data_IF_672269821949
#
_entry.id   IF_672269821949
#
_cell.length_a   1.000
_cell.length_b   1.000
_cell.length_c   1.000
_cell.angle_alpha   90.00
_cell.angle_beta   90.00
_cell.angle_gamma   90.00
#
_symmetry.space_group_name_H-M   'P 1'
#
loop_
_entity.id
_entity.type
_entity.pdbx_description
1 polymer ?
#
# COMPACT_ATOMS: atom_id res chain seq x y z
N UNK A 1 -22.12 -13.35 0.80
CA UNK A 1 -20.57 -13.26 0.96
C UNK A 1 -20.32 -12.34 2.05
N UNK A 2 -19.69 -12.05 2.89
CA UNK A 2 -19.57 -11.09 4.02
C UNK A 2 -18.05 -10.59 3.12
N UNK A 3 -17.50 -8.98 3.29
CA UNK A 3 -17.14 -8.24 2.71
C UNK A 3 -16.46 -7.92 4.01
N UNK A 4 -15.24 -8.18 4.18
CA UNK A 4 -14.00 -7.23 5.79
C UNK A 4 -13.39 -6.09 4.89
N UNK A 5 -13.39 -5.66 5.65
CA UNK A 5 -12.50 -4.36 5.43
C UNK A 5 -12.05 -3.66 7.02
N UNK A 6 -10.30 -4.19 6.81
CA UNK A 6 -9.62 -3.37 7.96
C UNK A 6 -9.45 -2.51 7.80
N UNK A 7 -9.40 -1.32 9.31
CA UNK A 7 -9.13 0.24 8.67
C UNK A 7 -7.75 0.51 10.02
N UNK A 8 -6.52 0.41 9.89
CA UNK A 8 -5.82 0.65 10.30
C UNK A 8 -5.36 2.09 10.58
N UNK A 9 -5.14 2.79 11.45
CA UNK A 9 -5.44 3.81 12.08
C UNK A 9 -4.21 4.21 13.09
N UNK A 10 -3.82 5.65 13.29
CA UNK A 10 -2.97 6.26 14.38
C UNK A 10 -3.23 5.78 15.73
N UNK A 11 -4.19 4.86 16.01
CA UNK A 11 -4.53 4.57 17.66
C UNK A 11 -5.07 3.32 17.55
N UNK A 12 -5.23 2.78 16.59
CA UNK A 12 -5.90 0.99 16.46
C UNK A 12 -6.01 0.71 15.28
N UNK A 13 -6.93 -0.56 15.02
CA UNK A 13 -7.29 -1.08 14.16
C UNK A 13 -8.74 -1.06 14.55
N UNK A 14 -9.40 -1.05 13.13
CA UNK A 14 -11.24 -1.47 13.06
C UNK A 14 -11.69 -2.05 11.98
N UNK A 15 -12.33 -3.08 11.89
CA UNK A 15 -13.03 -3.83 11.72
C UNK A 15 -14.06 -3.55 11.04
N UNK A 16 -14.80 -3.18 9.75
CA UNK A 16 -15.74 -3.42 8.91
C UNK A 16 -16.45 -4.58 8.39
N UNK A 17 -17.79 -4.76 8.87
CA UNK A 17 -17.96 -5.92 8.15
C UNK A 17 -19.56 -5.74 7.64
N UNK A 18 -19.62 -6.09 5.50
CA UNK A 18 -21.11 -6.58 5.08
C UNK A 18 -21.52 -7.48 4.89
N UNK A 19 -22.59 -7.65 5.12
CA UNK A 19 -23.21 -8.89 4.64
C UNK A 19 -24.39 -9.03 3.61
N UNK A 20 -24.56 -7.22 3.32
CA UNK A 20 -25.95 -7.22 2.08
C UNK A 20 -25.36 -6.40 1.10
N UNK A 21 -24.01 -7.10 0.35
CA UNK A 21 -23.19 -6.62 -0.58
C UNK A 21 -22.87 -5.32 -0.50
N UNK A 22 -22.03 -4.25 0.70
CA UNK A 22 -21.61 -3.81 1.18
C UNK A 22 -22.42 -2.51 0.93
N UNK A 23 -23.87 -2.45 1.25
CA UNK A 23 -25.08 -1.44 1.47
C UNK A 23 -24.68 -0.80 2.79
N UNK A 24 -24.52 -1.72 3.85
CA UNK A 24 -24.23 -1.46 5.53
C UNK A 24 -23.24 -1.96 5.71
N UNK A 25 -22.92 -1.40 6.45
CA UNK A 25 -21.57 -1.58 7.12
C UNK A 25 -21.59 -1.84 9.03
N UNK A 26 -21.19 -2.97 9.26
CA UNK A 26 -20.85 -3.11 10.66
C UNK A 26 -19.23 -2.24 11.56
N UNK A 27 -19.02 -1.81 11.92
CA UNK A 27 -17.90 -1.76 12.79
C UNK A 27 -17.54 -1.91 13.68
N UNK A 28 -16.52 -2.79 14.04
CA UNK A 28 -15.69 -3.46 15.75
C UNK A 28 -15.72 -1.95 16.65
N UNK A 29 -15.46 -2.70 17.77
CA UNK A 29 -14.57 -1.74 18.68
C UNK A 29 -13.10 -1.87 18.02
N UNK A 30 -12.22 -1.12 18.85
CA UNK A 30 -11.09 -0.91 18.71
C UNK A 30 -10.28 -1.94 18.56
N UNK A 31 -9.33 -2.35 18.07
CA UNK A 31 -8.50 -3.55 18.06
C UNK A 31 -7.21 -2.55 18.52
N UNK A 32 -6.29 -3.22 19.15
CA UNK A 32 -4.75 -2.49 19.76
C UNK A 32 -4.91 -1.07 20.11
N UNK A 33 -5.59 -0.97 21.32
CA UNK A 33 -5.65 0.41 21.87
C UNK A 33 -4.55 1.12 21.70
N UNK A 34 -4.32 2.56 21.34
CA UNK A 34 -3.88 2.89 21.12
C UNK A 34 -2.43 3.23 20.46
N UNK A 35 -2.78 2.22 20.02
CA UNK A 35 -1.51 1.33 18.99
C UNK A 35 -1.28 1.55 17.37
N UNK A 36 -0.55 2.01 16.69
CA UNK A 36 -0.47 2.54 15.46
C UNK A 36 -0.45 1.45 14.33
N UNK A 37 -1.35 1.33 13.56
CA UNK A 37 -1.52 0.37 12.63
C UNK A 37 -1.24 0.71 11.64
N UNK A 38 -0.01 0.43 10.74
CA UNK A 38 0.50 1.21 8.98
C UNK A 38 0.25 -0.02 8.26
N UNK A 39 -0.04 -1.02 8.29
CA UNK A 39 -0.30 -2.29 7.32
C UNK A 39 -1.24 -3.05 7.74
N UNK A 40 -2.29 -3.80 7.03
CA UNK A 40 -2.72 -4.97 6.82
C UNK A 40 -2.77 -5.74 6.04
N UNK A 41 -2.74 -6.74 5.80
CA UNK A 41 -3.08 -7.75 4.84
C UNK A 41 -4.07 -9.29 5.20
N UNK A 42 -4.31 -9.23 4.09
CA UNK A 42 -5.58 -10.47 4.30
C UNK A 42 -4.44 -11.98 3.44
N UNK A 43 -4.37 -13.28 3.94
CA UNK A 43 -3.67 -14.11 2.85
C UNK A 43 -4.85 -15.09 3.35
N UNK A 44 -5.43 -15.18 1.55
CA UNK A 44 -6.68 -15.75 1.35
C UNK A 44 -6.26 -17.43 0.67
N UNK A 45 -5.28 -17.31 0.91
CA UNK A 45 -4.33 -18.79 0.12
C UNK A 45 -4.37 -19.74 1.07
N UNK A 46 -5.18 -19.94 1.89
CA UNK A 46 -5.60 -20.62 3.10
C UNK A 46 -6.93 -21.12 3.05
N UNK A 47 -7.43 -22.30 3.69
CA UNK A 47 -9.03 -22.33 3.55
C UNK A 47 -9.68 -21.12 4.75
N UNK A 48 -8.71 -20.80 5.87
CA UNK A 48 -9.39 -20.25 6.82
C UNK A 48 -8.47 -18.16 6.15
N UNK A 49 -8.56 -17.52 5.49
CA UNK A 49 -8.01 -16.23 5.74
C UNK A 49 -7.19 -15.72 7.16
N UNK A 50 -6.26 -15.43 6.64
CA UNK A 50 -5.05 -15.07 8.17
C UNK A 50 -5.13 -13.26 8.02
N UNK A 51 -5.18 -12.94 8.78
CA UNK A 51 -5.25 -11.36 8.74
C UNK A 51 -3.42 -11.41 9.47
N UNK A 52 -2.65 -10.07 9.04
CA UNK A 52 -2.34 -9.98 9.45
C UNK A 52 -1.90 -7.94 9.81
N UNK A 53 -1.49 -7.91 10.81
CA UNK A 53 -1.48 -6.12 10.94
C UNK A 53 0.07 -5.77 12.19
N UNK A 54 0.24 -4.91 10.96
CA UNK A 54 1.86 -4.18 11.82
C UNK A 54 1.37 -3.23 12.09
N UNK A 55 2.28 -3.41 13.98
CA UNK A 55 1.12 -2.29 14.66
C UNK A 55 2.66 -1.57 15.31
N UNK A 56 2.29 -0.49 16.11
CA UNK A 56 3.39 0.39 16.65
C UNK A 56 3.26 1.19 17.61
N UNK A 57 3.37 0.02 18.79
CA UNK A 57 3.08 1.16 20.02
C UNK A 57 4.29 1.99 20.46
N UNK A 58 3.58 3.02 20.86
CA UNK A 58 4.96 4.04 21.30
C UNK A 58 5.38 3.37 22.80
N UNK A 59 5.29 2.15 23.35
CA UNK A 59 5.75 1.88 24.88
C UNK A 59 6.66 0.39 24.34
N UNK A 60 5.99 -0.27 23.48
CA UNK A 60 6.46 -1.61 23.67
C UNK A 60 7.37 -1.69 22.09
N UNK A 61 7.48 -0.79 21.01
CA UNK A 61 8.12 -0.60 19.84
C UNK A 61 7.27 -1.27 18.67
N UNK A 62 7.53 -1.68 17.46
CA UNK A 62 7.05 -2.19 16.53
C UNK A 62 6.75 -3.59 16.82
N UNK A 63 5.56 -4.53 15.83
CA UNK A 63 5.59 -5.38 16.29
C UNK A 63 4.61 -6.14 14.63
N UNK A 64 4.57 -7.68 14.65
CA UNK A 64 3.80 -8.17 13.68
C UNK A 64 2.33 -8.87 14.38
N UNK A 65 0.82 -8.53 14.14
CA UNK A 65 0.23 -9.36 14.89
C UNK A 65 -0.46 -10.34 14.02
N UNK A 66 -1.00 -11.33 14.14
CA UNK A 66 -1.83 -12.57 13.36
C UNK A 66 -2.34 -12.96 14.08
N UNK A 67 -4.08 -12.84 12.65
CA UNK A 67 -5.52 -13.56 13.12
C UNK A 67 -5.78 -14.52 12.16
N UNK A 68 -6.24 -15.81 12.92
CA UNK A 68 -7.10 -17.12 11.98
C UNK A 68 -8.13 -17.28 12.39
N UNK A 69 -8.86 -15.94 12.99
CA UNK A 69 -10.39 -16.41 13.10
C UNK A 69 -10.98 -14.50 12.33
N UNK A 70 -10.27 -13.60 11.19
CA UNK A 70 -11.15 -12.99 11.04
C UNK A 70 -11.00 -11.53 11.80
N UNK A 71 -9.99 -11.33 12.89
CA UNK A 71 -9.62 -10.74 13.60
C UNK A 71 -10.81 -10.22 14.85
N UNK A 72 -11.40 -11.73 15.34
CA UNK A 72 -11.57 -12.28 16.62
C UNK A 72 -11.14 -11.88 17.38
N UNK A 73 -10.01 -12.57 17.68
CA UNK A 73 -8.62 -12.50 18.34
C UNK A 73 -7.13 -12.35 17.66
N UNK A 74 -6.24 -11.67 18.22
CA UNK A 74 -5.09 -11.48 17.61
C UNK A 74 -4.17 -12.06 18.70
N UNK A 75 -3.01 -12.81 17.78
CA UNK A 75 -1.56 -13.17 18.24
C UNK A 75 -0.21 -12.42 17.69
N UNK A 76 0.42 -12.20 18.78
CA UNK A 76 1.52 -11.22 18.86
C UNK A 76 2.39 -13.03 19.28
N UNK A 77 4.05 -12.91 18.67
CA UNK A 77 4.77 -13.85 18.74
C UNK A 77 5.64 -13.68 19.97
N UNK A 78 6.00 -14.48 20.94
CA UNK A 78 6.73 -14.33 21.59
C UNK A 78 8.38 -13.52 21.71
N UNK A 79 8.53 -13.58 20.35
CA UNK A 79 9.95 -13.31 19.66
C UNK A 79 9.45 -12.20 19.10
N UNK A 80 10.45 -11.28 18.83
CA UNK A 80 10.11 -9.73 18.00
C UNK A 80 9.98 -10.42 16.83
N UNK A 81 8.80 -10.31 16.00
CA UNK A 81 8.28 -10.92 14.77
C UNK A 81 9.80 -10.68 13.79
N UNK A 82 9.91 -9.15 13.79
CA UNK A 82 10.83 -8.36 12.46
C UNK A 82 11.56 -8.33 13.59
N UNK A 83 13.31 -8.68 13.46
CA UNK A 83 14.24 -7.95 13.74
C UNK A 83 15.36 -7.56 13.09
N UNK A 84 16.22 -6.47 12.89
CA UNK A 84 17.47 -6.66 12.45
C UNK A 84 18.65 -7.69 13.06
N UNK A 85 19.10 -8.30 12.37
CA UNK A 85 20.12 -9.23 12.80
C UNK A 85 21.52 -8.19 13.56
N UNK A 86 22.18 -8.45 14.63
CA UNK A 86 22.97 -8.59 15.34
C UNK A 86 24.65 -7.82 14.44
N UNK A 87 24.73 -6.51 14.83
CA UNK A 87 26.06 -5.43 13.89
C UNK A 87 25.44 -5.07 12.59
N UNK A 88 24.28 -4.89 12.50
CA UNK A 88 23.58 -3.70 11.39
C UNK A 88 23.37 -2.45 12.21
N UNK A 89 23.54 -2.43 13.33
CA UNK A 89 23.41 -1.14 13.71
C UNK A 89 21.95 -0.42 13.70
N UNK A 90 20.89 -1.25 13.09
CA UNK A 90 20.12 -0.89 13.12
C UNK A 90 18.78 -1.52 14.00
N UNK A 91 17.37 -0.96 14.21
CA UNK A 91 16.35 -1.16 15.27
C UNK A 91 15.59 -0.86 13.97
N UNK A 92 14.25 -2.01 14.08
CA UNK A 92 12.69 -1.48 13.49
C UNK A 92 11.83 -0.23 13.95
N UNK A 93 11.85 0.56 13.14
CA UNK A 93 11.04 1.30 13.60
C UNK A 93 9.19 1.44 13.16
N UNK A 94 8.83 0.47 12.15
CA UNK A 94 7.74 0.20 12.05
C UNK A 94 7.41 -0.75 10.62
N UNK A 95 6.63 -0.91 10.49
CA UNK A 95 6.20 -2.49 9.50
C UNK A 95 5.33 -1.61 8.68
N UNK A 96 5.50 -1.36 7.75
CA UNK A 96 5.23 -0.45 6.49
C UNK A 96 4.18 -1.19 5.38
N UNK A 97 4.40 -2.10 5.03
CA UNK A 97 3.75 -3.20 4.22
C UNK A 97 3.96 -4.65 4.55
N UNK A 98 3.09 -5.58 4.44
CA UNK A 98 2.66 -6.77 4.74
C UNK A 98 1.98 -7.24 3.37
N UNK A 99 2.87 -8.66 2.55
CA UNK A 99 2.30 -8.85 1.15
C UNK A 99 2.16 -10.29 1.23
N UNK A 100 1.23 -10.95 1.19
CA UNK A 100 1.04 -12.45 1.02
C UNK A 100 2.10 -12.78 -0.07
N UNK A 101 2.96 -13.89 -0.16
CA UNK A 101 3.39 -13.93 -1.47
C UNK A 101 2.85 -15.14 -2.82
N UNK A 102 3.48 -15.73 -3.58
CA UNK A 102 2.86 -16.21 -4.66
C UNK A 102 1.76 -17.46 -3.96
N UNK A 103 0.67 -18.16 -4.88
CA UNK A 103 -0.53 -19.07 -5.36
C UNK A 103 0.02 -20.54 -4.34
N UNK A 104 1.30 -20.61 -4.86
CA UNK A 104 2.44 -21.78 -4.81
C UNK A 104 3.04 -21.65 -3.12
N UNK A 105 3.37 -21.06 -2.63
CA UNK A 105 4.09 -20.09 -1.78
C UNK A 105 3.09 -19.68 -0.02
N UNK A 106 2.01 -20.80 0.14
CA UNK A 106 1.55 -20.44 1.37
C UNK A 106 1.80 -19.86 2.54
N UNK A 107 2.81 -20.23 2.81
CA UNK A 107 3.67 -20.01 4.14
C UNK A 107 4.70 -18.46 4.32
N UNK A 108 4.77 -18.15 2.81
CA UNK A 108 5.46 -16.91 2.51
C UNK A 108 4.64 -15.29 2.63
N UNK A 109 5.14 -14.25 3.55
CA UNK A 109 5.19 -13.16 3.46
C UNK A 109 5.86 -12.39 3.53
N UNK A 110 5.78 -11.41 2.55
CA UNK A 110 7.34 -10.48 3.12
C UNK A 110 6.41 -9.16 3.74
N UNK A 111 7.38 -8.31 4.44
CA UNK A 111 7.47 -7.25 5.36
C UNK A 111 8.55 -5.85 4.64
N UNK A 112 7.60 -4.90 4.35
CA UNK A 112 8.78 -3.62 4.47
C UNK A 112 8.56 -2.53 5.04
N UNK A 113 9.89 -2.87 5.37
CA UNK A 113 9.89 -1.85 6.67
C UNK A 113 10.80 0.02 6.57
N UNK A 114 10.27 0.13 7.68
CA UNK A 114 11.64 1.45 8.50
C UNK A 114 12.36 1.36 9.49
N UNK A 115 13.66 1.62 9.38
CA UNK A 115 14.36 2.17 7.56
C UNK A 115 13.88 0.72 6.78
N UNK A 116 14.51 1.79 5.43
CA UNK A 116 13.98 0.78 4.12
C UNK A 116 14.77 -0.48 4.64
N UNK A 117 14.35 -1.93 4.42
CA UNK A 117 14.30 -3.18 4.13
C UNK A 117 13.21 -4.05 3.96
N UNK A 118 13.71 -4.87 3.37
CA UNK A 118 12.71 -6.05 2.83
C UNK A 118 13.19 -7.19 3.96
N UNK A 119 12.18 -7.80 4.54
CA UNK A 119 12.21 -9.10 5.16
C UNK A 119 11.01 -10.19 4.68
N UNK A 120 11.69 -11.04 4.50
CA UNK A 120 10.61 -12.76 3.88
C UNK A 120 10.56 -13.80 5.27
N UNK A 121 9.21 -13.71 5.80
CA UNK A 121 8.47 -14.95 6.08
C UNK A 121 8.88 -16.48 5.61
N UNK A 122 8.65 -17.51 5.92
CA UNK A 122 7.97 -18.86 5.58
C UNK A 122 7.13 -19.38 6.18
N UNK A 123 6.85 -19.04 7.39
CA UNK A 123 5.87 -19.61 8.65
C UNK A 123 4.67 -18.68 8.82
N UNK A 124 4.25 -18.08 7.57
CA UNK A 124 2.75 -17.09 7.46
C UNK A 124 2.46 -16.04 8.43
N UNK A 125 3.73 -15.49 8.02
CA UNK A 125 4.12 -14.35 9.29
C UNK A 125 4.05 -14.24 10.81
N UNK A 126 4.58 -14.80 10.89
CA UNK A 126 5.05 -15.48 12.79
C UNK A 126 6.33 -14.87 13.12
N UNK A 127 7.68 -15.32 11.57
CA UNK A 127 8.66 -14.74 11.82
C UNK A 127 9.42 -14.66 10.90
N UNK A 128 10.42 -13.00 10.87
CA UNK A 128 11.13 -12.97 9.49
C UNK A 128 12.41 -12.81 9.30
N UNK A 129 12.84 -13.37 8.59
CA UNK A 129 14.38 -12.87 7.69
C UNK A 129 14.62 -11.85 7.26
N UNK A 130 15.51 -10.95 7.52
CA UNK A 130 15.79 -10.02 6.81
C UNK A 130 16.67 -10.44 5.29
N UNK A 131 15.86 -10.27 4.47
CA UNK A 131 16.38 -10.25 2.90
C UNK A 131 17.84 -9.40 2.63
N UNK A 132 19.45 -10.08 3.06
CA UNK A 132 20.29 -9.68 2.94
C UNK A 132 20.70 -8.92 1.29
N UNK A 133 20.95 -9.67 0.57
CA UNK A 133 20.62 -9.42 -0.44
C UNK A 133 20.52 -7.84 -1.26
N UNK A 134 19.27 -7.24 -1.25
CA UNK A 134 18.65 -6.04 -1.03
C UNK A 134 19.61 -5.38 0.34
N UNK A 135 19.81 -5.30 1.52
CA UNK A 135 20.17 -4.55 2.22
C UNK A 135 21.72 -4.41 2.33
N UNK A 136 22.63 -5.30 1.92
CA UNK A 136 23.85 -4.80 1.40
C UNK A 136 24.10 -4.42 0.05
N UNK A 137 22.62 -4.17 -0.17
CA UNK A 137 23.20 -3.52 -1.52
C UNK A 137 23.56 -1.98 -1.89
N UNK A 138 25.00 -1.88 -2.38
CA UNK A 138 25.98 -0.83 -2.73
C UNK A 138 24.92 0.80 -2.58
N UNK A 139 23.67 0.79 -3.28
CA UNK A 139 22.96 2.33 -3.43
C UNK A 139 22.31 2.19 -1.56
N UNK A 140 22.43 1.06 -0.42
CA UNK A 140 21.50 1.29 0.62
C UNK A 140 22.19 2.55 1.24
N UNK A 141 23.05 2.82 0.78
CA UNK A 141 23.69 3.86 2.00
C UNK A 141 23.72 5.17 1.58
N UNK A 142 23.08 5.41 0.79
CA UNK A 142 22.82 6.70 0.01
C UNK A 142 21.28 6.63 -0.19
N UNK A 143 20.32 5.86 0.56
CA UNK A 143 19.17 6.05 0.24
C UNK A 143 18.47 6.69 1.77
N UNK A 144 17.64 8.18 1.28
CA UNK A 144 17.80 8.97 2.35
C UNK A 144 16.15 8.85 2.96
N UNK A 145 15.81 9.52 3.95
CA UNK A 145 14.56 9.26 4.34
C UNK A 145 13.79 10.82 3.23
N UNK A 146 13.00 10.19 3.20
CA UNK A 146 11.69 11.57 2.99
C UNK A 146 11.04 11.84 3.91
N UNK A 147 10.03 12.95 3.68
CA UNK A 147 9.39 13.28 5.04
C UNK A 147 7.97 12.38 5.76
N UNK A 148 8.20 10.97 4.97
CA UNK A 148 6.95 9.83 5.75
C UNK A 148 8.12 9.36 6.55
N UNK A 149 9.41 9.03 6.82
CA UNK A 149 10.10 8.17 7.22
C UNK A 149 10.92 7.83 5.57
N UNK A 150 12.33 7.05 5.81
CA UNK A 150 12.92 6.09 5.07
C UNK A 150 12.31 4.75 4.52
N UNK A 151 11.05 4.29 3.84
CA UNK A 151 10.64 3.21 4.02
C UNK A 151 10.61 2.46 2.47
N UNK A 152 10.42 1.01 2.82
CA UNK A 152 9.96 -0.31 1.57
C UNK A 152 8.68 -0.21 2.31
N UNK A 153 7.31 0.71 1.89
CA UNK A 153 6.34 0.31 1.53
C UNK A 153 5.53 0.22 0.18
N UNK A 154 6.44 -0.19 -0.93
CA UNK A 154 5.29 -1.45 -1.62
C UNK A 154 6.50 -3.07 -2.00
N UNK A 155 6.22 -3.95 -1.89
CA UNK A 155 6.20 -4.99 -2.04
C UNK A 155 5.60 -6.15 -3.47
N UNK A 156 5.50 -6.16 -4.37
CA UNK A 156 5.19 -6.79 -5.21
C UNK A 156 5.51 -7.74 -5.86
N UNK A 157 5.56 -8.76 -4.99
CA UNK A 157 5.70 -10.59 -5.74
C UNK A 157 4.96 -10.55 -7.09
N UNK A 158 5.66 -10.92 -8.32
CA UNK A 158 5.03 -11.58 -9.50
C UNK A 158 4.13 -12.98 -9.42
N UNK A 159 3.00 -12.31 -9.92
CA UNK A 159 2.06 -13.59 -9.82
C UNK A 159 2.12 -14.82 -10.02
N UNK A 160 3.17 -14.81 -11.04
CA UNK A 160 3.21 -16.67 -11.76
C UNK A 160 5.13 -16.67 -11.79
N UNK A 161 5.69 -15.82 -11.46
CA UNK A 161 7.00 -15.71 -11.58
C UNK A 161 7.56 -15.84 -10.26
N UNK A 162 8.08 -16.32 -8.72
CA UNK A 162 8.55 -16.11 -7.54
C UNK A 162 9.65 -15.97 -7.54
N UNK A 163 10.61 -15.64 -8.73
CA UNK A 163 11.66 -15.44 -9.18
C UNK A 163 11.86 -13.92 -8.79
N UNK A 164 10.84 -13.47 -9.46
CA UNK A 164 10.60 -11.68 -9.66
C UNK A 164 9.56 -11.32 -8.60
N UNK A 165 10.07 -10.51 -7.96
CA UNK A 165 9.92 -9.27 -7.19
C UNK A 165 10.02 -8.13 -7.01
N UNK A 166 9.15 -6.81 -7.29
CA UNK A 166 9.41 -5.56 -6.95
C UNK A 166 9.18 -4.44 -5.91
N UNK A 167 9.93 -3.85 -4.97
CA UNK A 167 9.86 -3.12 -4.20
C UNK A 167 10.15 -1.44 -4.41
N UNK A 168 9.16 -0.75 -3.99
CA UNK A 168 8.93 0.45 -3.66
C UNK A 168 9.76 1.55 -2.52
N UNK A 169 9.84 2.12 -2.75
CA UNK A 169 10.56 2.98 -1.24
C UNK A 169 10.79 4.39 -1.64
N UNK A 170 10.54 5.29 -0.53
CA UNK A 170 10.63 6.75 -0.15
C UNK A 170 11.64 7.00 1.34
N UNK A 171 12.67 7.47 0.42
CA UNK A 171 13.50 7.59 -1.06
C UNK A 171 14.37 6.21 -1.30
N UNK A 172 14.95 6.40 -2.74
CA UNK A 172 15.11 5.35 -3.17
C UNK A 172 15.02 4.97 -4.48
N UNK A 173 13.78 5.09 -4.64
CA UNK A 173 12.89 4.38 -5.97
C UNK A 173 12.07 3.09 -6.03
N UNK A 174 11.99 2.09 -7.26
CA UNK A 174 11.85 1.14 -7.49
C UNK A 174 13.44 0.28 -7.75
N UNK A 175 13.48 -1.14 -6.85
CA UNK A 175 14.06 -2.05 -7.02
C UNK A 175 13.54 -2.95 -6.84
N UNK A 176 13.91 -4.03 -8.28
CA UNK A 176 13.18 -5.37 -9.09
C UNK A 176 14.63 -6.65 -8.44
N UNK A 177 14.08 -7.30 -8.29
CA UNK A 177 15.08 -8.98 -8.45
C UNK A 177 14.24 -9.76 -9.61
N UNK A 178 14.63 -10.69 -10.34
CA UNK A 178 14.45 -11.77 -11.05
C UNK A 178 14.96 -13.28 -10.92
N UNK A 179 15.69 -13.01 -9.37
CA UNK A 179 16.64 -14.66 -8.71
C UNK A 179 16.09 -14.66 -7.61
N UNK A 180 15.24 -14.51 -7.98
CA UNK A 180 14.09 -14.83 -5.79
C UNK A 180 14.60 -14.06 -5.13
N UNK A 181 15.26 -12.98 -5.56
CA UNK A 181 16.14 -12.03 -3.99
C UNK A 181 17.29 -12.24 -4.12
N UNK A 182 18.31 -12.79 -4.80
CA UNK A 182 19.31 -12.81 -4.37
C UNK A 182 20.11 -11.95 -5.26
N UNK A 183 19.62 -10.89 -6.05
CA UNK A 183 20.39 -9.78 -6.43
C UNK A 183 19.15 -8.80 -6.91
N UNK A 184 19.42 -7.66 -6.94
CA UNK A 184 18.11 -6.79 -6.59
C UNK A 184 19.08 -5.57 -8.05
N UNK A 185 18.13 -5.13 -8.70
CA UNK A 185 18.84 -3.86 -9.63
C UNK A 185 17.46 -2.37 -9.58
N UNK A 186 17.95 -0.86 -10.09
CA UNK A 186 17.17 -0.16 -9.46
C UNK A 186 16.58 -0.15 -10.79
N UNK A 187 15.42 -0.15 -10.94
CA UNK A 187 14.41 0.32 -11.80
C UNK A 187 13.94 1.56 -12.01
N UNK A 188 14.32 2.84 -12.41
CA UNK A 188 13.72 4.17 -12.22
C UNK A 188 13.90 4.57 -13.24
N UNK A 189 13.94 3.91 -14.49
CA UNK A 189 14.03 5.21 -15.94
C UNK A 189 12.91 5.41 -16.26
N UNK A 190 12.82 7.05 -16.53
CA UNK A 190 12.13 7.92 -16.78
C UNK A 190 10.88 8.23 -15.38
N UNK A 191 11.27 7.75 -14.29
CA UNK A 191 10.92 8.50 -13.33
C UNK A 191 11.40 9.18 -12.66
N UNK A 192 10.84 10.91 -12.33
CA UNK A 192 11.41 12.34 -12.14
C UNK A 192 11.71 12.38 -10.49
N UNK A 193 12.68 12.72 -10.42
CA UNK A 193 13.15 13.30 -8.80
C UNK A 193 13.52 14.83 -8.82
N UNK A 194 12.50 16.10 -9.23
CA UNK A 194 12.70 16.81 -9.17
C UNK A 194 13.24 17.66 -8.48
N UNK A 195 13.58 16.91 -6.62
CA UNK A 195 14.33 17.55 -5.37
C UNK A 195 16.22 17.52 -5.55
N UNK A 196 16.27 16.48 -6.64
CA UNK A 196 17.93 16.17 -6.78
C UNK A 196 18.52 17.35 -8.10
N UNK A 197 19.67 17.27 -8.11
CA UNK A 197 20.52 17.77 -8.71
C UNK A 197 20.69 17.42 -10.48
N UNK A 198 20.29 15.80 -10.40
CA UNK A 198 19.92 15.52 -12.12
C UNK A 198 18.52 15.30 -11.53
N UNK A 199 17.96 15.22 -11.96
CA UNK A 199 16.26 14.97 -12.26
C UNK A 199 15.62 13.66 -12.67
N UNK A 200 16.75 12.89 -13.72
CA UNK A 200 16.31 11.55 -13.94
C UNK A 200 17.51 10.64 -13.64
N UNK A 201 18.17 10.42 -12.10
CA UNK A 201 19.24 9.21 -11.51
C UNK A 201 18.92 8.09 -12.09
N UNK A 202 19.83 7.21 -11.54
CA UNK A 202 19.42 6.29 -11.87
C UNK A 202 18.57 5.55 -10.24
N UNK A 203 18.89 6.21 -9.16
CA UNK A 203 17.93 6.14 -7.96
C UNK A 203 17.93 7.09 -7.39
N UNK A 204 17.29 7.05 -5.95
CA UNK A 204 16.63 8.51 -5.23
C UNK A 204 15.47 8.82 -5.14
N UNK A 205 14.71 8.42 -6.34
CA UNK A 205 13.09 9.08 -6.41
C UNK A 205 12.43 8.32 -5.16
N UNK A 206 11.25 9.39 -4.82
CA UNK A 206 10.66 8.88 -3.87
C UNK A 206 9.26 8.75 -4.08
N UNK A 207 8.64 7.33 -5.02
CA UNK A 207 8.05 6.51 -4.92
C UNK A 207 7.19 6.49 -3.97
N UNK A 208 5.72 7.27 -4.27
CA UNK A 208 4.85 6.61 -3.12
C UNK A 208 3.64 5.56 -2.92
N UNK A 209 3.51 4.95 -3.90
CA UNK A 209 2.95 3.77 -4.36
C UNK A 209 2.93 3.23 -5.69
N UNK A 210 3.19 1.26 -5.86
CA UNK A 210 3.08 0.74 -7.15
C UNK A 210 2.12 -0.26 -7.18
N UNK A 211 1.18 -0.30 -8.31
CA UNK A 211 0.12 -1.02 -8.55
C UNK A 211 0.36 -2.18 -9.50
N UNK A 212 -0.20 -3.02 -9.76
CA UNK A 212 0.00 -4.57 -11.16
C UNK A 212 -1.11 -4.16 -11.09
N UNK A 213 -1.17 -4.45 -12.87
CA UNK A 213 -2.31 -4.17 -13.85
C UNK A 213 -2.79 -5.54 -13.45
N UNK A 214 -3.70 -6.27 -13.46
CA UNK A 214 -5.03 -7.16 -13.62
C UNK A 214 -4.70 -8.51 -15.02
N UNK A 215 -4.57 -7.76 -15.66
CA UNK A 215 -4.42 -8.80 -17.26
C UNK A 215 -3.09 -9.06 -17.92
N UNK A 216 -2.32 -7.95 -17.38
CA UNK A 216 -0.65 -7.83 -17.76
C UNK A 216 0.11 -7.99 -16.43
N UNK A 217 0.83 -8.58 -15.94
CA UNK A 217 1.39 -8.98 -15.14
C UNK A 217 3.41 -8.31 -14.83
N UNK A 218 3.62 -7.37 -16.41
CA UNK A 218 4.41 -6.65 -16.32
C UNK A 218 3.96 -5.24 -16.29
N UNK A 219 2.48 -5.12 -16.64
CA UNK A 219 1.83 -3.61 -16.81
C UNK A 219 2.54 -3.20 -15.49
N UNK A 220 3.06 -2.12 -14.74
CA UNK A 220 2.49 -1.48 -13.42
C UNK A 220 2.27 0.10 -13.25
N UNK A 221 1.98 0.53 -12.33
CA UNK A 221 1.11 1.91 -12.59
C UNK A 221 2.48 2.28 -10.87
N UNK A 222 2.54 3.64 -10.67
CA UNK A 222 3.59 4.22 -9.93
C UNK A 222 3.11 5.72 -9.48
N UNK A 223 2.14 5.63 -8.47
CA UNK A 223 2.66 7.21 -8.10
C UNK A 223 3.64 7.61 -7.16
N UNK A 224 4.29 8.80 -7.83
CA UNK A 224 5.48 9.04 -7.54
C UNK A 224 5.71 10.73 -6.52
N UNK A 225 6.29 11.17 -6.23
CA UNK A 225 6.39 12.46 -5.08
C UNK A 225 5.73 13.52 -6.37
N UNK A 226 6.33 13.28 -7.52
CA UNK A 226 5.71 14.35 -8.12
C UNK A 226 5.27 13.19 -9.71
N UNK A 227 4.42 13.25 -10.48
CA UNK A 227 4.15 12.79 -11.39
C UNK A 227 3.14 11.49 -11.23
N UNK A 228 2.58 10.81 -12.05
CA UNK A 228 1.91 9.06 -11.90
C UNK A 228 2.34 8.53 -13.57
N UNK A 229 2.94 7.05 -12.96
CA UNK A 229 4.17 6.62 -14.27
C UNK A 229 3.33 5.55 -14.60
N UNK A 230 3.25 4.98 -15.75
CA UNK A 230 2.96 3.37 -16.04
C UNK A 230 3.93 2.59 -17.10
N UNK A 231 4.66 1.34 -16.32
CA UNK A 231 5.55 1.05 -16.85
C UNK A 231 4.63 -0.32 -18.06
N UNK A 232 5.49 -0.81 -18.45
CA UNK A 232 4.98 -1.72 -20.27
C UNK A 232 6.02 -2.86 -20.11
N UNK A 233 6.70 -2.94 -18.93
CA UNK A 233 8.03 -3.75 -19.67
C UNK A 233 8.21 -4.71 -17.72
N UNK A 234 7.85 -4.78 -16.86
CA UNK A 234 8.42 -4.98 -15.52
C UNK A 234 8.83 -4.32 -14.93
N UNK A 235 8.61 -2.44 -15.05
CA UNK A 235 9.27 -1.73 -14.42
C UNK A 235 10.74 -1.02 -14.72
N UNK A 236 11.38 -1.92 -16.10
CA UNK A 236 12.58 -1.82 -16.81
C UNK A 236 12.47 0.09 -16.87
N UNK A 237 11.31 0.92 -17.74
CA UNK A 237 11.49 1.62 -17.80
C UNK A 237 9.57 2.30 -17.93
N UNK A 238 9.48 3.89 -17.70
CA UNK A 238 8.27 4.15 -17.23
C UNK A 238 7.85 5.66 -18.06
N UNK A 239 6.65 5.65 -18.24
CA UNK A 239 6.19 6.54 -18.76
C UNK A 239 5.38 7.37 -17.78
N UNK A 240 5.37 9.02 -18.08
CA UNK A 240 4.35 9.29 -17.25
C UNK A 240 2.83 9.56 -17.71
N UNK A 241 1.92 9.00 -17.50
CA UNK A 241 0.52 9.29 -17.17
C UNK A 241 -0.37 10.32 -16.28
N UNK A 242 0.21 11.30 -16.15
CA UNK A 242 -0.32 12.04 -15.44
C UNK A 242 -0.89 13.37 -16.16
N UNK A 243 -1.35 13.20 -17.28
CA UNK A 243 -1.86 14.63 -18.81
C UNK A 243 -3.66 13.57 -18.51
N UNK A 244 -4.14 14.65 -18.07
CA UNK A 244 -5.99 15.01 -17.68
C UNK A 244 -5.88 15.15 -16.19
N UNK A 245 -4.53 14.98 -14.98
CA UNK A 245 -5.00 14.90 -13.72
C UNK A 245 -4.83 16.37 -13.36
N UNK A 246 -5.27 16.77 -11.97
CA UNK A 246 -5.51 18.07 -12.06
C UNK A 246 -4.87 18.35 -11.73
N UNK A 247 -3.73 17.67 -10.62
CA UNK A 247 -2.53 17.53 -9.93
C UNK A 247 -1.58 16.25 -10.11
N UNK A 248 -0.19 16.21 -10.04
CA UNK A 248 0.57 15.18 -10.17
C UNK A 248 0.80 14.87 -8.93
N UNK A 249 1.24 15.80 -7.67
CA UNK A 249 1.14 15.13 -6.68
C UNK A 249 -0.04 14.43 -5.91
N UNK A 250 0.51 13.28 -5.04
CA UNK A 250 -0.58 12.02 -4.40
C UNK A 250 0.23 11.04 -3.82
N UNK A 251 -0.52 10.06 -2.78
CA UNK A 251 -0.05 9.08 -2.25
C UNK A 251 -0.60 7.59 -2.87
N UNK A 252 -1.45 7.42 -3.03
CA UNK A 252 -2.22 6.22 -3.53
C UNK A 252 -1.95 5.66 -4.90
N UNK A 253 -2.11 4.60 -5.24
CA UNK A 253 -2.49 4.55 -6.76
C UNK A 253 -2.56 3.00 -6.72
N UNK A 254 -3.74 2.55 -7.26
CA UNK A 254 -4.31 1.18 -6.86
C UNK A 254 -5.09 0.77 -8.25
N UNK A 255 -4.95 -0.81 -8.62
CA UNK A 255 -5.58 -1.24 -10.22
C UNK A 255 -6.63 -1.85 -9.61
N UNK A 256 -7.25 -2.00 -10.55
CA UNK A 256 -9.01 -3.16 -10.62
C UNK A 256 -8.24 -4.47 -10.44
N UNK A 257 -9.08 -5.15 -9.61
CA UNK A 257 -8.78 -6.53 -9.44
C UNK A 257 -8.49 -7.68 -10.46
N UNK A 258 -9.33 -7.51 -11.51
CA UNK A 258 -9.63 -8.28 -12.61
C UNK A 258 -9.63 -7.52 -13.95
N UNK A 259 -9.71 -6.27 -14.32
CA UNK A 259 -9.75 -5.57 -15.43
C UNK A 259 -8.85 -4.28 -15.82
N UNK A 260 -8.08 -5.12 -16.76
CA UNK A 260 -6.27 -4.19 -17.13
C UNK A 260 -6.99 -2.61 -17.46
N UNK A 261 -5.81 -2.35 -16.97
CA UNK A 261 -6.36 -0.92 -17.95
C UNK A 261 -6.42 0.13 -16.69
N UNK A 262 -7.67 -0.47 -15.89
CA UNK A 262 -8.13 0.09 -14.87
C UNK A 262 -7.65 0.45 -13.65
N UNK A 263 -7.37 1.65 -13.26
CA UNK A 263 -6.93 2.27 -11.80
C UNK A 263 -7.02 3.52 -11.05
N UNK A 264 -6.80 3.54 -10.22
CA UNK A 264 -7.77 4.72 -9.36
C UNK A 264 -6.59 5.67 -8.90
N UNK A 265 -6.11 6.52 -8.31
CA UNK A 265 -5.68 7.68 -7.68
C UNK A 265 -6.51 8.76 -6.72
N UNK A 266 -5.86 9.57 -6.05
CA UNK A 266 -6.73 10.54 -4.91
C UNK A 266 -5.00 11.74 -5.26
N UNK A 267 -5.46 12.73 -5.91
CA UNK A 267 -4.84 13.54 -6.40
C UNK A 267 -4.74 14.81 -5.63
N UNK A 268 -3.59 15.64 -4.53
CA UNK A 268 -3.48 16.79 -4.04
C UNK A 268 -2.46 17.77 -4.87
N UNK A 269 -2.81 18.88 -4.68
CA UNK A 269 -2.16 19.93 -5.01
C UNK A 269 -0.63 19.82 -4.99
N UNK A 270 -0.02 19.71 -3.81
CA UNK A 270 1.47 19.79 -3.99
C UNK A 270 2.18 18.99 -2.68
N UNK A 271 3.42 18.73 -2.75
CA UNK A 271 3.89 18.52 -1.15
C UNK A 271 4.00 19.00 -0.02
N UNK A 272 4.19 20.54 -0.43
CA UNK A 272 3.63 21.77 0.44
C UNK A 272 2.47 21.79 0.81
N UNK A 273 1.67 21.56 0.01
CA UNK A 273 -0.36 21.75 0.13
C UNK A 273 -0.90 20.40 -0.09
N UNK A 274 -0.95 19.82 1.54
CA UNK A 274 -1.31 17.96 0.85
C UNK A 274 -3.18 18.28 0.82
N UNK A 275 -3.95 19.36 0.43
CA UNK A 275 -5.05 19.27 -0.12
C UNK A 275 -5.22 18.49 -1.44
N UNK A 276 -6.27 18.11 -1.50
CA UNK A 276 -7.03 17.64 -2.69
C UNK A 276 -7.28 18.66 -3.51
N UNK A 277 -7.11 18.60 -4.78
CA UNK A 277 -6.79 19.81 -5.98
C UNK A 277 -8.55 20.55 -5.90
N UNK A 278 -8.55 21.82 -5.83
CA UNK A 278 -9.85 22.49 -5.55
C UNK A 278 -10.19 22.33 -4.16
N UNK A 279 -9.77 21.69 -3.36
CA UNK A 279 -10.17 21.13 -2.20
C UNK A 279 -11.81 20.43 -2.06
N UNK A 280 -11.64 19.47 -3.49
CA UNK A 280 -13.28 18.60 -3.71
C UNK A 280 -12.40 17.49 -3.08
N UNK A 281 -13.63 16.59 -2.40
CA UNK A 281 -13.18 15.18 -2.34
C UNK A 281 -13.26 14.29 -3.80
N UNK A 282 -12.17 13.99 -4.12
CA UNK A 282 -12.34 13.01 -5.88
C UNK A 282 -11.30 12.10 -5.85
N UNK A 283 -11.86 10.94 -6.23
CA UNK A 283 -11.27 9.80 -6.69
C UNK A 283 -11.15 10.07 -8.22
N UNK A 284 -9.84 9.58 -8.50
CA UNK A 284 -9.85 9.63 -10.46
C UNK A 284 -9.83 8.23 -10.93
N UNK A 285 -10.37 7.91 -11.85
CA UNK A 285 -10.14 6.44 -12.34
C UNK A 285 -9.73 6.84 -13.87
N UNK A 286 -8.65 5.78 -14.37
CA UNK A 286 -8.56 5.47 -15.66
C UNK A 286 -9.35 4.04 -15.75
N UNK A 287 -9.55 3.94 -17.18
CA UNK A 287 -9.76 2.42 -17.77
C UNK A 287 -9.04 1.94 -19.16
N UNK A 288 -8.47 2.78 -19.35
CA UNK A 288 -7.35 2.76 -20.32
C UNK A 288 -5.49 3.06 -20.01
N UNK A 289 -5.62 2.51 -19.20
CA UNK A 289 -3.95 2.53 -18.50
C UNK A 289 -3.38 3.68 -18.22
N UNK A 290 -4.27 4.74 -17.77
CA UNK A 290 -3.66 6.04 -17.55
C UNK A 290 -3.60 7.03 -18.96
N UNK A 291 -4.18 6.96 -20.26
CA UNK A 291 -4.24 7.75 -20.94
C UNK A 291 -5.40 8.64 -21.08
N UNK A 292 -6.27 8.32 -20.54
CA UNK A 292 -7.29 9.34 -20.18
C UNK A 292 -8.05 8.85 -18.31
N UNK A 293 -8.47 10.64 -17.63
CA UNK A 293 -8.56 10.35 -16.36
C UNK A 293 -10.32 10.70 -16.52
N UNK A 294 -10.98 10.28 -15.22
CA UNK A 294 -12.38 10.99 -15.31
C UNK A 294 -12.51 11.01 -13.70
N UNK A 295 -12.69 12.11 -12.66
CA UNK A 295 -13.06 11.82 -11.39
C UNK A 295 -14.56 11.52 -11.27
N UNK A 296 -14.66 10.70 -9.86
CA UNK A 296 -15.58 10.35 -9.47
C UNK A 296 -15.81 11.00 -7.94
N UNK A 297 -17.09 11.02 -8.08
CA UNK A 297 -17.83 12.14 -6.99
C UNK A 297 -18.98 11.81 -6.45
N UNK A 298 -19.68 10.58 -7.29
CA UNK A 298 -21.56 10.96 -6.44
C UNK A 298 -20.87 10.21 -5.01
N UNK A 299 -22.31 10.85 -4.05
CA UNK A 299 -21.91 10.26 -2.79
C UNK A 299 -21.24 10.73 -1.83
N UNK A 300 -19.78 11.48 -2.33
CA UNK A 300 -18.84 12.40 -1.77
C UNK A 300 -18.99 13.96 -1.65
N UNK A 301 -18.12 14.27 -0.31
CA UNK A 301 -18.73 15.45 -0.03
C UNK A 301 -18.37 16.45 -1.09
N UNK A 302 -19.26 16.77 -1.45
CA UNK A 302 -19.53 18.45 -2.14
C UNK A 302 -18.83 19.40 -1.97
N UNK A 303 -18.26 19.60 -0.46
CA UNK A 303 -18.05 21.14 -0.13
C UNK A 303 -16.68 21.01 0.34
N UNK A 304 -16.36 21.90 0.40
CA UNK A 304 -14.67 22.21 0.90
C UNK A 304 -14.60 20.99 1.51
N UNK A 305 -13.37 20.08 0.96
CA UNK A 305 -12.56 18.85 1.44
C UNK A 305 -10.99 19.47 1.63
N UNK A 306 -10.41 19.37 2.70
CA UNK A 306 -8.96 18.93 3.29
C UNK A 306 -8.22 17.69 3.67
N UNK A 307 -9.09 16.75 3.75
CA UNK A 307 -7.90 16.05 4.18
C UNK A 307 -7.51 15.16 3.15
N UNK A 308 -6.29 14.47 3.22
CA UNK A 308 -5.43 13.33 2.51
C UNK A 308 -5.56 12.09 2.81
N UNK A 309 -5.79 11.23 1.39
CA UNK A 309 -5.84 9.99 1.64
C UNK A 309 -4.20 9.56 1.61
N UNK A 310 -4.02 8.36 2.14
CA UNK A 310 -2.08 7.91 2.05
C UNK A 310 -2.03 6.87 1.79
N UNK A 311 -0.72 6.58 1.26
CA UNK A 311 -0.15 5.19 0.56
C UNK A 311 -0.96 3.96 0.42
N UNK A 312 -1.11 3.79 1.68
CA UNK A 312 -2.06 2.66 1.58
C UNK A 312 -3.86 3.00 2.11
N UNK A 313 -3.84 4.00 2.42
CA UNK A 313 -4.99 4.19 2.77
C UNK A 313 -6.09 4.35 1.62
N UNK A 314 -5.76 3.55 0.69
CA UNK A 314 -6.88 3.15 -0.47
C UNK A 314 -6.50 1.64 -1.18
N UNK A 315 -7.88 1.32 -1.31
CA UNK A 315 -7.32 -0.51 -2.13
C UNK A 315 -8.58 -0.63 -2.74
N UNK A 316 -8.59 -2.03 -2.93
CA UNK A 316 -9.65 -3.16 -3.72
C UNK A 316 -10.03 -3.60 -3.19
N UNK A 317 -11.29 -4.36 -3.06
CA UNK A 317 -11.81 -5.77 -2.90
C UNK A 317 -11.43 -6.58 -3.71
N UNK A 318 -11.57 -7.87 -3.78
CA UNK A 318 -11.66 -9.29 -4.61
C UNK A 318 -13.54 -9.39 -5.76
N UNK A 319 -14.73 -8.51 -4.73
CA UNK A 319 -15.72 -8.59 -5.53
C UNK A 319 -16.57 -8.73 -6.82
N UNK A 320 -17.66 -8.50 -7.61
CA UNK A 320 -18.01 -8.79 -8.88
C UNK A 320 -19.10 -7.80 -8.44
N UNK A 321 -19.71 -6.69 -8.85
CA UNK A 321 -18.41 -6.00 -9.05
C UNK A 321 -17.53 -5.68 -7.91
N UNK A 322 -16.06 -4.87 -8.68
CA UNK A 322 -14.92 -4.89 -7.44
C UNK A 322 -15.35 -3.48 -6.87
N UNK A 323 -14.94 -3.40 -5.18
CA UNK A 323 -15.32 -2.27 -4.47
C UNK A 323 -13.97 -1.16 -4.36
N UNK A 324 -14.13 -0.47 -4.52
CA UNK A 324 -12.83 0.88 -4.08
C UNK A 324 -13.45 1.29 -2.61
N UNK A 325 -12.15 1.40 -1.90
CA UNK A 325 -12.32 1.58 -0.51
C UNK A 325 -11.17 2.94 -0.53
N UNK A 326 -11.16 4.05 0.35
CA UNK A 326 -10.74 5.04 0.78
C UNK A 326 -10.37 5.14 2.40
N UNK A 327 -9.58 5.60 3.02
CA UNK A 327 -9.57 6.07 4.21
C UNK A 327 -8.80 7.26 4.41
N UNK A 328 -9.25 8.46 5.23
CA UNK A 328 -8.43 9.85 5.45
C UNK A 328 -8.09 9.77 6.64
N UNK A 329 -7.11 11.07 6.64
CA UNK A 329 -6.17 11.65 8.17
C UNK A 329 -7.34 12.43 8.81
N UNK A 330 -8.59 12.70 8.76
CA UNK A 330 -9.50 13.07 9.64
C UNK A 330 -10.18 12.35 10.09
N UNK A 331 -10.01 10.70 9.62
CA UNK A 331 -10.64 9.72 10.19
C UNK A 331 -12.33 9.21 9.80
N UNK A 332 -12.54 10.16 8.00
CA UNK A 332 -13.16 9.06 7.06
C UNK A 332 -12.84 8.37 6.38
N UNK A 333 -14.03 7.10 6.67
CA UNK A 333 -13.49 6.03 5.22
C UNK A 333 -14.75 5.80 4.60
N UNK A 334 -14.48 5.94 3.31
CA UNK A 334 -15.44 5.88 1.81
C UNK A 334 -15.36 4.71 1.48
N UNK A 335 -16.45 4.13 1.16
CA UNK A 335 -16.76 2.73 -0.04
C UNK A 335 -17.51 2.58 -1.17
N UNK A 336 -17.14 2.76 -2.25
CA UNK A 336 -17.94 2.23 -3.16
C UNK A 336 -18.41 0.42 -3.21
N UNK A 337 -18.87 -0.10 -3.92
CA UNK A 337 -19.51 -1.52 -4.08
C UNK A 337 -19.91 -1.51 -6.26
N UNK A 338 -19.48 -0.56 -6.84
CA UNK A 338 -19.76 0.22 -8.17
C UNK A 338 -18.96 0.33 -8.92
N UNK A 339 -17.02 -0.12 -8.32
CA UNK A 339 -15.60 0.15 -9.28
C UNK A 339 -16.10 2.07 -8.94
N UNK A 340 -16.29 2.47 -8.03
CA UNK A 340 -15.76 3.95 -7.95
C UNK A 340 -17.04 5.04 -8.28
N UNK A 341 -18.26 4.68 -9.11
CA UNK A 341 -19.36 5.21 -9.63
C UNK A 341 -19.75 5.84 -8.67
N UNK A 342 -20.49 5.05 -7.86
CA UNK A 342 -20.99 5.78 -6.37
C UNK A 342 -20.00 5.03 -4.91
N UNK A 343 -20.10 6.59 -4.03
CA UNK A 343 -19.63 6.14 -2.49
C UNK A 343 -20.71 6.74 -1.67
N UNK A 344 -20.50 5.58 -0.40
CA UNK A 344 -21.11 5.47 0.75
C UNK A 344 -19.99 5.87 2.08
N UNK A 345 -20.13 6.72 3.13
CA UNK A 345 -19.23 6.64 4.11
C UNK A 345 -19.77 5.56 5.18
N UNK A 346 -18.44 4.81 5.34
CA UNK A 346 -18.30 3.62 5.91
C UNK A 346 -18.57 3.99 7.75
N UNK A 347 -17.55 4.60 8.26
CA UNK A 347 -17.03 5.40 9.08
C UNK A 347 -16.65 6.51 9.22
N UNK A 348 -16.80 7.51 10.30
CA UNK A 348 -15.96 8.73 10.57
C UNK A 348 -15.64 9.14 12.24
N UNK A 349 -15.07 9.87 12.11
CA UNK A 349 -14.29 10.00 13.90
C UNK A 349 -13.63 9.32 13.98
N UNK A 350 -12.96 8.80 13.21
CA UNK A 350 -12.07 7.74 13.66
C UNK A 350 -10.79 8.55 14.20
N UNK A 351 -9.43 7.90 14.42
CA UNK A 351 -8.02 8.24 14.49
C UNK A 351 -7.60 8.35 12.91
N UNK A 352 -6.68 9.39 12.67
CA UNK A 352 -5.95 9.34 11.38
C UNK A 352 -5.91 7.86 10.81
N UNK A 353 -6.38 8.19 9.30
CA UNK A 353 -6.20 5.97 8.75
C UNK A 353 -5.03 6.24 8.22
N UNK A 354 -4.47 4.84 8.16
CA UNK A 354 -2.89 5.27 7.82
C UNK A 354 -2.89 3.83 6.98
N UNK A 355 -3.87 3.00 6.92
CA UNK A 355 -3.70 1.95 5.90
C UNK A 355 -5.73 1.54 5.36
N UNK A 356 -6.05 1.07 4.67
CA UNK A 356 -7.40 0.10 4.31
C UNK A 356 -6.92 -1.31 3.67
N UNK A 357 -8.06 -2.38 3.87
CA UNK A 357 -7.42 -3.10 3.33
C UNK A 357 -8.87 -4.35 3.36
N UNK A 358 -9.14 -4.52 2.03
CA UNK A 358 -10.70 -5.33 2.05
C UNK A 358 -11.05 -6.59 0.92
N UNK A 359 -11.42 -7.78 1.29
CA UNK A 359 -11.61 -8.54 0.72
C UNK A 359 -13.29 -9.14 0.77
N UNK A 360 -13.65 -9.69 0.40
CA UNK A 360 -14.83 -10.93 0.11
C UNK A 360 -14.26 -12.61 0.87
N UNK A 361 -14.56 -12.26 2.40
CA UNK A 361 -14.43 -13.76 3.12
C UNK A 361 -15.70 -14.62 3.39
#
# INVERSE_FOLDING_TARGET
MTTLLAIGTAKGLFLATSDDGRRSWQVSGVHFPMTGVYSVAMDKRRPTPRLLAGVTSSHFGPSVATSDDLGASWQEPAEPPVAFPDGTGSSLERVWQLTPGAADEPGVVYAGTQPSALFRSVDGGISYELVRPLWDHPHRTQWDAGFGGQAIHTVLPHPADPAQILVAMSTGGVYRTADAGASWRPQNTGIRAYFMPDEWPEFGQCVHKVARDAADAERLYAQNHHGVYRSTDGGLSWQSIADGLPGDFGFPIVAHPRRGGTIYTFPLVADRERFPVDRRCRVFRSTDAGDTWQPLTDGLPTGPFYPAVLRDAMCVDDADPAGVYFGTRSGEVYASRDEGDSWSLVAAHLPDVLCVRAAEV
#
